data_IF_091788809874
#
_entry.id   IF_091788809874
#
_cell.length_a   1.000
_cell.length_b   1.000
_cell.length_c   1.000
_cell.angle_alpha   90.00
_cell.angle_beta   90.00
_cell.angle_gamma   90.00
#
_symmetry.space_group_name_H-M   'P 1'
#
loop_
_entity.id
_entity.type
_entity.pdbx_description
1 polymer ?
#
# COMPACT_ATOMS: atom_id res chain seq x y z
N UNK A 1 -0.77 -2.35 -2.91
CA UNK A 1 -0.01 -2.26 -3.36
C UNK A 1 1.21 -2.75 -2.86
N UNK A 2 2.32 -2.68 -3.80
CA UNK A 2 3.79 -3.13 -4.39
C UNK A 2 4.68 -2.40 -5.21
N UNK A 3 5.64 -2.83 -4.74
CA UNK A 3 6.55 -2.48 -5.34
C UNK A 3 8.04 -3.05 -5.21
N UNK A 4 8.51 -3.26 -5.76
CA UNK A 4 9.43 -4.85 -6.54
C UNK A 4 10.81 -3.81 -6.94
N UNK A 5 11.83 -3.99 -6.10
CA UNK A 5 13.09 -4.06 -5.98
C UNK A 5 13.48 -4.29 -7.43
N UNK A 6 14.17 -3.04 -7.63
CA UNK A 6 15.68 -2.87 -8.70
C UNK A 6 13.66 -2.65 -10.22
N UNK A 7 14.66 -3.00 -11.46
CA UNK A 7 13.29 -2.80 -12.69
C UNK A 7 14.08 -3.92 -13.52
N UNK A 8 13.39 -3.43 -14.77
CA UNK A 8 13.50 -4.27 -16.25
C UNK A 8 12.14 -5.66 -16.33
N UNK A 9 13.39 -6.37 -16.97
CA UNK A 9 12.64 -7.85 -17.00
C UNK A 9 12.24 -8.62 -15.75
N UNK A 10 12.83 -9.06 -14.57
CA UNK A 10 13.47 -9.65 -14.17
C UNK A 10 12.22 -8.70 -12.61
N UNK A 11 12.18 -7.78 -12.60
CA UNK A 11 11.11 -6.89 -11.72
C UNK A 11 9.75 -7.32 -12.23
N UNK A 12 9.85 -6.95 -13.39
CA UNK A 12 8.17 -7.66 -14.02
C UNK A 12 7.84 -9.08 -14.15
N UNK A 13 8.53 -10.35 -13.95
CA UNK A 13 8.35 -11.02 -13.94
C UNK A 13 8.18 -11.29 -12.37
N UNK A 14 8.39 -10.89 -11.43
CA UNK A 14 8.55 -11.25 -9.79
C UNK A 14 6.73 -10.31 -9.64
N UNK A 15 6.65 -9.37 -10.68
CA UNK A 15 5.37 -8.57 -10.48
C UNK A 15 4.52 -9.51 -10.66
N UNK A 16 4.31 -10.37 -11.86
CA UNK A 16 3.57 -11.04 -12.69
C UNK A 16 3.10 -12.82 -11.60
N UNK A 17 4.60 -13.04 -10.71
CA UNK A 17 4.61 -14.11 -9.92
C UNK A 17 3.87 -13.41 -8.76
N UNK A 18 3.75 -12.37 -7.96
CA UNK A 18 2.92 -11.98 -7.27
C UNK A 18 1.70 -11.42 -7.58
N UNK A 19 0.78 -11.83 -8.65
CA UNK A 19 -0.28 -11.57 -8.99
C UNK A 19 -0.74 -12.89 -8.96
N UNK A 20 -0.26 -13.51 -9.74
CA UNK A 20 -0.83 -15.04 -9.62
C UNK A 20 -0.51 -15.91 -8.15
N UNK A 21 0.28 -15.57 -7.43
CA UNK A 21 0.34 -15.98 -5.71
C UNK A 21 -1.02 -15.66 -4.98
N UNK A 22 -1.02 -14.03 -5.58
CA UNK A 22 -2.12 -13.62 -4.62
C UNK A 22 -3.83 -14.39 -5.09
N UNK A 23 -3.79 -14.45 -6.51
CA UNK A 23 -4.97 -14.94 -7.29
C UNK A 23 -5.12 -16.32 -6.37
N UNK A 24 -3.91 -17.47 -6.58
CA UNK A 24 -3.94 -18.32 -5.90
C UNK A 24 -4.51 -18.63 -4.47
N UNK A 25 -3.80 -17.59 -3.91
CA UNK A 25 -4.43 -17.49 -2.17
C UNK A 25 -5.62 -17.25 -2.12
N UNK A 26 -6.36 -16.19 -2.68
CA UNK A 26 -7.86 -15.68 -2.83
C UNK A 26 -8.85 -17.37 -2.90
N UNK A 27 -8.16 -17.83 -4.57
CA UNK A 27 -9.05 -18.94 -4.81
C UNK A 27 -9.07 -20.23 -3.67
N UNK A 28 -7.68 -20.50 -3.24
CA UNK A 28 -7.91 -21.74 -2.15
C UNK A 28 -8.81 -20.59 -0.82
N UNK A 29 -8.51 -20.25 -0.65
CA UNK A 29 -9.56 -19.41 1.10
C UNK A 29 -10.66 -19.70 0.60
N UNK A 30 -11.36 -19.51 -0.92
CA UNK A 30 -12.79 -19.22 -1.85
C UNK A 30 -13.06 -21.02 -1.47
N UNK A 31 -12.28 -21.63 -1.98
CA UNK A 31 -12.42 -22.53 -2.20
C UNK A 31 -12.81 -23.83 -0.55
N UNK A 32 -12.33 -23.38 0.53
CA UNK A 32 -12.25 -23.95 1.89
C UNK A 32 -13.28 -23.38 2.77
N UNK A 33 -13.93 -22.65 1.86
CA UNK A 33 -14.93 -21.98 2.89
C UNK A 33 -14.63 -21.22 4.11
N UNK A 34 -13.14 -21.11 3.48
CA UNK A 34 -12.82 -20.48 4.93
C UNK A 34 -12.19 -18.92 4.67
N UNK A 35 -13.08 -18.61 4.27
CA UNK A 35 -13.08 -16.70 3.94
C UNK A 35 -12.65 -15.94 4.88
N UNK A 36 -12.76 -16.16 6.53
CA UNK A 36 -11.97 -15.87 7.73
C UNK A 36 -10.87 -15.73 7.53
N UNK A 37 -10.39 -16.46 6.87
CA UNK A 37 -8.69 -17.05 7.39
C UNK A 37 -8.24 -15.93 5.83
N UNK A 38 -8.40 -14.98 4.99
CA UNK A 38 -7.98 -14.48 4.31
C UNK A 38 -7.97 -13.37 5.03
N UNK A 39 -6.16 -12.81 5.75
CA UNK A 39 -6.39 -11.79 6.17
C UNK A 39 -5.02 -11.02 5.43
N UNK A 40 -4.61 -9.68 5.59
CA UNK A 40 -3.51 -9.17 5.43
C UNK A 40 -1.92 -9.98 5.54
N UNK A 41 -1.63 -10.15 7.10
CA UNK A 41 -1.04 -10.73 7.63
C UNK A 41 -0.50 -12.16 6.81
N UNK A 42 -1.44 -13.01 6.86
CA UNK A 42 -1.58 -14.24 6.06
C UNK A 42 -1.12 -14.27 4.72
N UNK A 43 -1.58 -12.98 3.86
CA UNK A 43 -1.06 -12.94 2.72
C UNK A 43 0.09 -12.64 2.13
N UNK A 44 0.53 -11.48 3.15
CA UNK A 44 2.11 -11.49 3.42
C UNK A 44 2.61 -12.41 3.70
N UNK A 45 2.59 -13.09 4.84
CA UNK A 45 3.34 -14.57 5.11
C UNK A 45 3.47 -15.46 4.02
N UNK A 46 2.34 -15.76 3.41
CA UNK A 46 1.93 -16.37 1.89
C UNK A 46 3.11 -16.14 1.10
N UNK A 47 2.94 -15.05 0.68
CA UNK A 47 3.87 -14.22 -0.76
C UNK A 47 5.58 -14.65 0.10
N UNK A 48 5.77 -13.95 1.30
CA UNK A 48 7.32 -13.92 1.79
C UNK A 48 8.04 -16.01 1.39
N UNK A 49 6.64 -16.75 1.39
CA UNK A 49 7.37 -18.02 1.50
C UNK A 49 7.74 -18.22 0.06
N UNK A 50 6.21 -18.06 -0.65
CA UNK A 50 6.78 -18.52 -2.16
C UNK A 50 7.88 -17.63 -2.85
N UNK A 51 8.39 -16.29 -2.49
CA UNK A 51 9.17 -15.44 -3.25
C UNK A 51 10.48 -16.06 -2.76
N UNK A 52 11.03 -16.51 -1.51
CA UNK A 52 11.80 -17.24 -0.91
C UNK A 52 11.80 -18.70 -1.52
N UNK A 53 11.17 -19.38 -1.62
CA UNK A 53 11.06 -20.92 -2.66
C UNK A 53 11.50 -20.90 -3.99
N UNK A 54 11.57 -19.60 -4.57
CA UNK A 54 12.07 -19.79 -5.98
C UNK A 54 13.27 -18.51 -5.89
N UNK A 55 13.91 -18.92 -4.87
CA UNK A 55 15.43 -18.23 -4.43
C UNK A 55 15.63 -17.24 -5.97
N UNK A 56 14.81 -16.17 -6.23
CA UNK A 56 14.67 -14.98 -6.65
C UNK A 56 15.99 -13.84 -6.04
N UNK A 57 16.74 -13.24 -6.19
CA UNK A 57 17.27 -12.27 -5.67
C UNK A 57 16.38 -11.13 -5.82
N UNK A 58 15.67 -10.67 -5.59
CA UNK A 58 14.31 -9.80 -5.03
C UNK A 58 13.73 -9.12 -4.43
N UNK A 59 13.27 -8.58 -3.62
CA UNK A 59 12.26 -8.54 -2.60
C UNK A 59 11.67 -7.85 -3.04
N UNK A 60 10.21 -7.46 -2.47
CA UNK A 60 9.13 -6.99 -2.63
C UNK A 60 9.03 -5.78 -1.34
N UNK A 61 8.38 -4.37 -1.14
CA UNK A 61 8.00 -3.70 -0.64
C UNK A 61 6.50 -3.80 -0.81
N UNK A 62 5.87 -3.85 0.28
CA UNK A 62 4.14 -3.99 0.00
C UNK A 62 3.32 -3.44 1.26
N UNK A 63 1.96 -3.01 0.64
CA UNK A 63 1.10 -2.72 1.61
C UNK A 63 -0.28 -3.47 1.29
N UNK A 64 -0.77 -4.60 2.24
CA UNK A 64 -1.42 -5.23 1.95
C UNK A 64 -3.21 -4.83 3.17
N UNK A 65 -4.44 -4.35 2.25
CA UNK A 65 -5.19 -3.66 3.01
C UNK A 65 -6.75 -4.57 2.50
N UNK A 66 -7.57 -5.19 3.39
CA UNK A 66 -8.79 -5.78 2.89
C UNK A 66 -10.00 -4.40 3.70
N UNK A 67 -10.92 -4.51 3.14
CA UNK A 67 -11.85 -3.44 3.35
C UNK A 67 -13.61 -4.63 3.80
N UNK A 68 -13.78 -4.16 4.71
CA UNK A 68 -14.71 -5.31 5.04
C UNK A 68 -16.50 -4.09 4.79
N UNK A 69 -16.91 -4.34 3.84
CA UNK A 69 -17.67 -3.22 3.49
C UNK A 69 -19.17 -3.22 3.94
N UNK A 70 -19.26 -4.69 4.61
CA UNK A 70 -20.68 -4.66 5.81
C UNK A 70 -20.66 -4.08 7.18
N UNK A 71 -19.40 -4.64 7.42
CA UNK A 71 -19.21 -3.80 8.97
C UNK A 71 -18.64 -2.77 8.70
N UNK A 72 -17.96 -2.77 7.90
CA UNK A 72 -17.18 -0.93 7.61
C UNK A 72 -15.83 -1.13 8.39
N UNK A 73 -15.09 -2.08 8.45
CA UNK A 73 -13.44 -2.20 9.10
C UNK A 73 -12.54 -2.46 7.65
N UNK A 74 -11.38 -1.92 8.41
CA UNK A 74 -10.12 -1.65 7.74
C UNK A 74 -9.30 -2.91 8.16
N UNK A 75 -8.66 -3.42 7.07
CA UNK A 75 -7.57 -4.17 7.91
C UNK A 75 -6.56 -4.27 6.92
N UNK A 76 -5.17 -3.68 7.41
CA UNK A 76 -4.14 -3.82 6.65
C UNK A 76 -2.60 -4.91 7.63
N UNK A 77 -1.81 -5.04 6.40
CA UNK A 77 -0.74 -4.95 7.17
C UNK A 77 0.59 -4.56 5.96
N UNK A 78 1.70 -3.73 6.35
CA UNK A 78 3.03 -3.69 6.16
C UNK A 78 3.69 -4.79 6.01
N UNK A 79 4.65 -4.54 4.99
CA UNK A 79 5.92 -5.00 4.28
C UNK A 79 6.87 -4.86 3.90
N UNK A 80 7.58 -3.39 4.80
CA UNK A 80 9.05 -2.87 4.19
C UNK A 80 8.26 -1.63 3.98
N UNK A 81 7.31 -1.21 3.43
CA UNK A 81 6.78 0.09 2.14
C UNK A 81 6.64 1.39 2.91
N UNK A 82 7.12 2.00 2.03
CA UNK A 82 7.16 3.62 2.74
C UNK A 82 6.63 4.13 1.24
N UNK A 83 6.04 5.55 1.35
CA UNK A 83 5.21 6.17 2.56
C UNK A 83 4.33 4.84 3.62
N UNK A 84 3.91 5.07 4.86
CA UNK A 84 2.60 4.10 5.45
C UNK A 84 1.42 5.05 4.62
N UNK A 85 0.19 3.96 4.53
CA UNK A 85 -1.22 4.69 3.88
C UNK A 85 -1.49 5.53 4.96
N UNK A 86 -2.33 6.38 4.12
CA UNK A 86 -2.70 7.88 4.76
C UNK A 86 -4.28 7.31 4.75
N UNK A 87 -4.64 7.43 6.00
CA UNK A 87 -6.00 7.64 6.11
C UNK A 87 -6.85 9.36 6.23
N UNK A 88 -7.75 9.32 5.38
CA UNK A 88 -8.42 10.63 5.49
C UNK A 88 -9.93 9.94 6.06
N UNK A 89 -10.02 10.81 7.32
CA UNK A 89 -11.42 11.25 7.91
C UNK A 89 -11.98 12.27 8.76
N UNK A 90 -13.01 12.63 8.24
CA UNK A 90 -13.66 14.09 8.60
C UNK A 90 -13.17 15.16 8.01
N UNK A 91 -11.64 15.67 8.94
CA UNK A 91 -11.50 16.85 8.25
C UNK A 91 -10.15 16.86 8.33
N UNK A 92 -9.08 15.91 8.67
CA UNK A 92 -7.94 15.30 8.65
C UNK A 92 -7.44 13.95 8.07
N UNK A 93 -5.90 14.31 7.72
CA UNK A 93 -5.36 12.56 7.57
C UNK A 93 -4.56 12.21 8.13
N UNK A 94 -3.87 11.03 8.45
CA UNK A 94 -3.10 10.51 9.34
C UNK A 94 -2.65 9.20 8.81
N UNK A 95 -1.21 8.88 8.94
CA UNK A 95 -0.58 7.74 8.83
C UNK A 95 -1.63 6.82 9.71
N UNK A 96 -1.62 5.30 8.57
CA UNK A 96 -1.83 4.23 9.61
C UNK A 96 -0.95 3.62 9.78
N UNK A 97 -0.28 3.17 11.05
CA UNK A 97 0.68 2.28 11.68
C UNK A 97 0.39 1.30 11.12
N UNK A 98 1.95 0.95 11.44
CA UNK A 98 2.63 -0.86 10.74
C UNK A 98 3.81 -1.13 10.08
N UNK A 99 4.18 -1.62 10.70
CA UNK A 99 5.50 -2.47 10.56
C UNK A 99 5.95 -4.08 9.66
N UNK A 100 7.17 -4.39 8.96
CA UNK A 100 6.87 -5.84 8.44
C UNK A 100 8.41 -5.68 7.85
N UNK A 101 9.49 -6.89 7.74
CA UNK A 101 9.98 -6.87 6.46
C UNK A 101 9.49 -7.13 5.16
N UNK A 102 10.72 -6.20 4.58
CA UNK A 102 10.31 -7.07 3.25
C UNK A 102 9.82 -7.99 2.68
N UNK A 103 9.15 -8.59 1.95
CA UNK A 103 8.69 -9.64 1.22
C UNK A 103 9.66 -10.59 0.67
N UNK A 104 10.04 -11.71 0.40
CA UNK A 104 11.14 -12.39 -0.16
C UNK A 104 12.32 -12.16 0.05
N UNK A 105 13.13 -11.36 1.75
CA UNK A 105 13.98 -11.65 2.02
C UNK A 105 14.62 -12.12 3.15
N UNK A 106 13.48 -12.17 3.95
CA UNK A 106 13.88 -12.94 4.96
C UNK A 106 13.26 -13.90 5.35
N UNK A 107 13.93 -15.06 6.40
CA UNK A 107 12.61 -16.63 6.24
C UNK A 107 12.25 -16.11 8.05
N UNK A 108 12.52 -15.48 8.64
CA UNK A 108 11.88 -15.62 9.64
C UNK A 108 10.96 -13.91 9.79
N UNK A 109 11.05 -13.36 8.49
CA UNK A 109 9.69 -12.34 8.63
C UNK A 109 8.57 -12.58 9.20
N UNK A 110 7.91 -11.66 9.75
CA UNK A 110 6.69 -12.08 10.72
C UNK A 110 5.64 -10.92 10.45
N UNK A 111 4.24 -10.67 9.98
CA UNK A 111 3.28 -9.90 9.53
C UNK A 111 2.64 -9.83 10.37
N UNK A 112 1.82 -8.49 10.97
CA UNK A 112 0.65 -8.49 12.07
C UNK A 112 -0.25 -7.73 11.31
N UNK A 113 -1.65 -8.05 11.29
CA UNK A 113 -2.96 -7.45 11.25
C UNK A 113 -2.83 -6.23 11.89
N UNK A 114 -3.12 -4.75 11.63
CA UNK A 114 -3.98 -4.18 12.20
C UNK A 114 -5.57 -3.84 11.85
N UNK A 115 -5.71 -3.21 12.64
CA UNK A 115 -7.40 -2.93 12.25
C UNK A 115 -8.14 -1.63 12.58
N UNK A 116 -9.23 -0.96 11.91
CA UNK A 116 -9.90 0.17 12.82
C UNK A 116 -10.77 0.50 12.12
N UNK A 117 -12.36 0.80 12.72
CA UNK A 117 -13.55 0.71 11.76
C UNK A 117 -13.53 2.04 11.34
N UNK A 118 -13.83 1.99 9.84
CA UNK A 118 -13.96 2.93 8.76
C UNK A 118 -15.26 4.19 9.74
N UNK A 119 -15.39 5.11 9.17
CA UNK A 119 -16.53 6.14 9.11
C UNK A 119 -17.16 5.74 7.56
N UNK A 120 -18.20 6.86 7.51
CA UNK A 120 -18.79 6.80 6.01
C UNK A 120 -18.32 7.63 5.31
N UNK A 121 -17.75 8.12 5.87
CA UNK A 121 -16.72 9.15 5.05
C UNK A 121 -15.16 8.71 4.94
N UNK A 122 -14.52 8.31 3.92
CA UNK A 122 -13.09 8.16 4.11
C UNK A 122 -12.57 8.15 2.88
N UNK A 123 -11.49 8.57 3.02
CA UNK A 123 -9.74 7.91 1.66
C UNK A 123 -8.77 7.93 2.63
N UNK A 124 -8.61 6.13 1.74
CA UNK A 124 -7.01 5.62 1.51
C UNK A 124 -6.37 5.70 1.07
N UNK A 125 -5.19 6.82 1.47
CA UNK A 125 -4.70 6.60 -0.25
C UNK A 125 -3.21 6.01 0.30
N UNK A 126 -2.54 5.59 -0.74
CA UNK A 126 -1.24 4.78 -0.81
C UNK A 126 -0.52 5.05 -1.32
N UNK A 127 0.83 5.20 -1.76
CA UNK A 127 2.09 5.94 -2.47
C UNK A 127 2.79 4.94 -2.76
N UNK A 128 4.03 4.91 -3.76
CA UNK A 128 5.03 4.29 -3.50
C UNK A 128 5.83 5.18 -3.23
N UNK A 129 7.27 5.01 -2.90
CA UNK A 129 8.04 6.26 -2.44
C UNK A 129 9.19 6.86 -3.27
N UNK A 130 8.97 6.53 -4.54
CA UNK A 130 9.04 8.09 -5.58
C UNK A 130 7.98 9.25 -5.04
N UNK A 131 6.97 9.14 -4.39
CA UNK A 131 6.25 10.24 -4.18
C UNK A 131 7.24 11.56 -3.14
N UNK A 132 7.69 11.29 -2.85
CA UNK A 132 9.08 12.14 -2.18
C UNK A 132 9.58 12.96 -2.72
N UNK A 133 9.62 12.58 -4.10
CA UNK A 133 10.62 13.38 -5.28
C UNK A 133 9.68 14.66 -5.86
N UNK A 134 8.19 14.12 -5.28
CA UNK A 134 7.62 15.00 -5.98
C UNK A 134 6.79 16.19 -4.68
N UNK A 135 7.37 15.60 -3.60
CA UNK A 135 6.79 16.64 -2.40
C UNK A 135 7.23 17.88 -2.53
N UNK A 136 7.15 19.32 -2.14
CA UNK A 136 7.83 20.24 -1.92
C UNK A 136 8.52 20.35 -0.87
N UNK A 137 10.45 20.39 -1.61
CA UNK A 137 11.28 20.48 -0.58
C UNK A 137 12.11 21.27 0.46
N UNK A 138 11.07 22.70 0.39
CA UNK A 138 11.02 23.89 1.30
C UNK A 138 9.89 22.99 2.45
N UNK A 139 9.19 22.27 2.73
CA UNK A 139 8.61 22.01 3.93
C UNK A 139 9.59 21.79 5.01
N UNK A 140 9.21 22.64 6.60
CA UNK A 140 10.09 22.41 7.41
C UNK A 140 9.25 21.52 8.37
N UNK A 141 8.64 20.72 7.60
CA UNK A 141 8.35 19.35 8.35
C UNK A 141 8.99 18.32 7.55
N UNK A 142 9.41 17.75 8.28
CA UNK A 142 10.32 16.09 7.36
C UNK A 142 9.54 15.85 5.90
N UNK A 143 9.79 15.73 5.07
CA UNK A 143 9.28 15.05 3.88
C UNK A 143 7.62 13.88 4.06
N UNK A 144 8.31 13.29 4.99
CA UNK A 144 6.42 12.45 5.63
C UNK A 144 5.39 13.07 6.27
N UNK A 145 6.05 13.63 6.87
CA UNK A 145 5.25 14.55 7.85
C UNK A 145 4.12 15.60 6.49
N UNK A 146 4.80 15.95 5.59
CA UNK A 146 4.05 16.16 4.35
C UNK A 146 2.89 15.66 3.28
N UNK A 147 2.94 14.64 3.62
CA UNK A 147 1.92 13.76 2.89
C UNK A 147 0.24 13.36 3.56
N UNK A 148 0.50 13.31 4.88
CA UNK A 148 -1.36 13.71 5.46
C UNK A 148 -1.45 15.17 5.61
N UNK A 149 -0.43 16.33 5.85
CA UNK A 149 -0.82 17.83 5.21
C UNK A 149 -1.53 18.00 4.04
N UNK A 150 -0.89 17.51 3.00
CA UNK A 150 -1.34 17.22 1.41
C UNK A 150 -2.29 16.71 1.23
N UNK A 151 -2.73 15.71 1.92
CA UNK A 151 -4.14 14.51 1.62
C UNK A 151 -4.84 15.73 2.22
N UNK A 152 -4.90 15.90 3.86
CA UNK A 152 -5.86 16.56 4.39
C UNK A 152 -6.24 18.09 3.34
N UNK A 153 -4.95 18.79 2.63
CA UNK A 153 -5.64 19.95 2.15
C UNK A 153 -6.08 19.26 0.63
N UNK A 154 -5.97 18.55 0.35
CA UNK A 154 -6.68 17.39 -0.97
C UNK A 154 -8.19 17.08 -0.40
N UNK A 155 -8.41 16.96 0.71
CA UNK A 155 -9.72 16.65 1.49
C UNK A 155 -9.84 15.29 0.79
N UNK A 156 -8.43 14.10 0.78
CA UNK A 156 -8.69 13.22 0.17
C UNK A 156 -9.32 12.88 -0.81
N UNK A 157 -9.48 13.78 -1.52
CA UNK A 157 -10.05 13.43 -3.27
C UNK A 157 -8.70 13.40 -4.23
N UNK A 158 -8.44 12.11 -5.22
CA UNK A 158 -7.96 11.57 -5.78
C UNK A 158 -7.52 12.80 -6.60
N UNK A 159 -7.90 13.26 -7.33
CA UNK A 159 -7.87 14.67 -8.41
C UNK A 159 -6.81 16.06 -7.95
N UNK A 160 -7.27 15.93 -6.82
CA UNK A 160 -6.65 17.24 -5.87
C UNK A 160 -5.17 16.52 -5.73
N UNK A 161 -5.31 15.51 -4.73
CA UNK A 161 -3.85 15.32 -4.14
C UNK A 161 -3.08 14.53 -5.84
N UNK A 162 -3.49 14.06 -6.85
CA UNK A 162 -2.98 14.48 -7.98
C UNK A 162 -1.83 15.84 -8.31
N UNK A 163 -2.99 16.75 -8.34
CA UNK A 163 -3.21 18.18 -8.75
C UNK A 163 -2.02 18.77 -7.85
N UNK A 164 -1.82 18.32 -6.57
CA UNK A 164 -1.05 19.31 -5.60
C UNK A 164 0.38 18.61 -6.23
N UNK A 165 0.63 17.25 -6.03
CA UNK A 165 1.40 16.55 -5.73
C UNK A 165 2.18 16.92 -7.50
N UNK A 166 1.59 17.78 -8.28
CA UNK A 166 1.78 18.07 -9.46
C UNK A 166 1.79 17.30 -10.99
N UNK A 167 1.27 15.59 -10.28
CA UNK A 167 1.59 15.00 -11.29
C UNK A 167 0.65 15.12 -12.52
N UNK A 168 0.26 16.27 -12.70
CA UNK A 168 -1.18 16.30 -13.96
C UNK A 168 -0.55 16.81 -15.10
N UNK A 169 0.66 17.28 -15.39
CA UNK A 169 1.62 17.11 -16.23
C UNK A 169 2.46 16.69 -17.02
N UNK A 170 2.16 15.55 -16.19
CA UNK A 170 3.29 14.71 -17.12
C UNK A 170 4.83 15.12 -16.79
N UNK A 171 5.27 15.40 -15.57
CA UNK A 171 6.18 16.13 -15.47
C UNK A 171 7.31 14.85 -15.61
N UNK A 172 8.57 14.79 -15.33
CA UNK A 172 9.44 13.85 -15.65
C UNK A 172 10.30 13.75 -14.50
N UNK A 173 10.09 12.67 -13.45
CA UNK A 173 9.85 12.38 -11.90
C UNK A 173 11.51 11.27 -11.77
N UNK A 174 12.20 11.60 -10.67
CA UNK A 174 13.29 10.79 -11.01
C UNK A 174 13.03 8.97 -10.57
N UNK A 175 12.33 8.82 -10.02
CA UNK A 175 11.45 7.79 -9.71
C UNK A 175 9.91 7.31 -10.00
N UNK A 176 9.57 6.28 -9.99
CA UNK A 176 8.10 5.66 -10.63
C UNK A 176 7.23 5.75 -9.52
N UNK A 177 6.16 7.21 -9.40
CA UNK A 177 4.93 7.33 -8.86
C UNK A 177 3.57 6.61 -8.71
N UNK A 178 3.69 6.01 -8.21
CA UNK A 178 1.59 4.95 -7.96
C UNK A 178 1.36 5.76 -6.89
N UNK A 179 0.09 5.83 -7.05
CA UNK A 179 -0.99 6.51 -6.36
C UNK A 179 -2.58 5.58 -6.36
N UNK A 180 -2.73 5.21 -5.56
CA UNK A 180 -3.66 4.65 -5.68
C UNK A 180 -4.85 5.18 -4.34
N UNK A 181 -5.68 5.42 -4.54
CA UNK A 181 -7.02 6.08 -3.63
C UNK A 181 -8.21 5.06 -3.76
N UNK A 182 -8.83 4.74 -2.37
CA UNK A 182 -9.90 3.92 -1.98
C UNK A 182 -10.92 4.87 -1.20
N UNK A 183 -11.79 5.48 -1.77
CA UNK A 183 -13.14 6.58 -0.88
C UNK A 183 -14.49 6.08 -1.17
N UNK A 184 -15.00 6.61 0.15
CA UNK A 184 -16.34 6.17 0.40
C UNK A 184 -16.98 7.74 0.92
N UNK A 185 -17.91 8.43 -0.23
CA UNK A 185 -18.64 9.26 0.31
C UNK A 185 -18.08 10.56 0.19
N UNK A 186 -16.96 10.64 -0.76
CA UNK A 186 -15.82 11.80 -1.17
C UNK A 186 -15.83 11.66 -3.04
N UNK A 187 -16.87 13.09 -3.62
CA UNK A 187 -16.85 12.73 -4.63
C UNK A 187 -15.86 13.75 -5.15
#
# INVERSE_FOLDING_TARGET
LADVSGSGTAAALVTLLLKSTVQEFVLAASSAQQASSITPAALLSHLNQRLLSYAIDRHVTLICAIIDTQQGILQWSVAGHLPPPVLYTDTQADFLEGSGLPVGLFTQATYQNQQLPLPQLFSLSLFTDGVFDALPQNSLVGSEAALPSLVTAAQGRYRQIVKRLGLANGINMPDDIAVLVLSRGLA
#
